data_IF_662839494045
#
_entry.id   IF_662839494045
#
_cell.length_a   1.000
_cell.length_b   1.000
_cell.length_c   1.000
_cell.angle_alpha   90.00
_cell.angle_beta   90.00
_cell.angle_gamma   90.00
#
_symmetry.space_group_name_H-M   'P 1'
#
loop_
_entity.id
_entity.type
_entity.pdbx_description
1 polymer ?
#
# COMPACT_ATOMS: atom_id res chain seq x y z
N UNK A 1 -40.91 6.49 9.53
CA UNK A 1 -40.50 7.05 11.00
C UNK A 1 -39.47 5.97 11.97
N UNK A 2 -38.26 6.17 11.93
CA UNK A 2 -37.64 5.33 12.35
C UNK A 2 -36.08 5.73 13.16
N UNK A 3 -36.17 5.99 14.12
CA UNK A 3 -35.08 7.09 14.81
C UNK A 3 -34.11 6.50 15.07
N UNK A 4 -33.01 6.53 14.60
CA UNK A 4 -31.36 5.79 15.06
C UNK A 4 -30.88 6.64 16.38
N UNK A 5 -30.80 6.00 17.52
CA UNK A 5 -30.46 6.78 18.56
C UNK A 5 -28.89 6.28 18.75
N UNK A 6 -28.09 7.61 18.57
CA UNK A 6 -26.62 7.72 18.67
C UNK A 6 -26.38 7.94 20.26
N UNK A 7 -26.01 6.41 20.80
CA UNK A 7 -25.12 6.79 21.75
C UNK A 7 -23.97 6.96 21.79
N UNK A 8 -23.98 8.67 22.59
CA UNK A 8 -22.67 9.09 23.28
C UNK A 8 -22.06 7.94 24.45
N UNK A 9 -21.19 7.86 24.28
CA UNK A 9 -20.58 6.93 25.64
C UNK A 9 -19.51 8.42 25.67
N UNK A 10 -19.88 9.18 27.09
CA UNK A 10 -18.87 10.06 28.00
C UNK A 10 -17.55 9.38 28.65
N UNK A 11 -16.77 10.01 28.51
CA UNK A 11 -15.35 9.82 29.01
C UNK A 11 -15.49 10.41 30.78
N UNK A 12 -15.84 9.41 31.62
CA UNK A 12 -14.90 9.92 32.84
C UNK A 12 -13.40 9.69 32.91
N UNK A 13 -12.98 10.37 32.82
CA UNK A 13 -11.49 10.47 33.37
C UNK A 13 -11.34 9.60 35.18
N UNK A 14 -9.99 8.67 35.12
CA UNK A 14 -9.24 8.85 36.24
C UNK A 14 -7.88 8.88 36.71
N UNK A 15 -7.93 9.89 37.57
CA UNK A 15 -6.35 10.49 38.13
C UNK A 15 -5.59 9.17 38.61
N UNK A 16 -4.25 9.35 38.21
CA UNK A 16 -2.64 9.38 38.58
C UNK A 16 -2.74 8.26 40.33
N UNK A 17 -1.90 7.61 39.91
CA UNK A 17 -0.75 7.02 41.37
C UNK A 17 0.33 6.84 40.35
N UNK A 18 1.31 7.31 40.77
CA UNK A 18 2.67 7.21 41.01
C UNK A 18 3.39 5.68 41.32
N UNK A 19 4.06 5.24 40.71
CA UNK A 19 4.26 3.67 41.52
C UNK A 19 6.22 3.36 40.31
N UNK A 20 7.16 4.05 41.04
CA UNK A 20 8.58 3.71 40.59
C UNK A 20 8.61 2.08 40.91
N UNK A 21 9.06 1.46 39.67
CA UNK A 21 9.97 -0.06 40.60
C UNK A 21 10.56 -0.26 38.72
N UNK A 22 12.26 0.28 39.74
CA UNK A 22 13.50 -0.21 39.06
C UNK A 22 13.02 -1.47 38.08
N UNK A 23 13.75 -1.42 37.08
CA UNK A 23 14.57 -2.94 36.52
C UNK A 23 15.97 -3.25 36.45
N UNK A 24 16.53 -4.08 36.43
CA UNK A 24 17.70 -4.49 37.06
C UNK A 24 19.03 -4.42 35.80
N UNK A 25 19.24 -3.24 35.75
CA UNK A 25 21.03 -3.89 34.56
C UNK A 25 21.61 -5.07 34.87
N UNK A 26 21.56 -5.95 33.63
CA UNK A 26 22.68 -6.74 33.16
C UNK A 26 23.36 -6.46 32.39
N UNK A 27 24.74 -6.05 32.41
CA UNK A 27 26.18 -6.02 32.01
C UNK A 27 26.85 -7.66 32.13
N UNK A 28 27.37 -7.50 30.89
CA UNK A 28 28.87 -8.27 30.78
C UNK A 28 28.02 -9.29 29.47
N UNK A 29 29.62 -9.19 28.60
CA UNK A 29 30.85 -8.99 28.86
C UNK A 29 31.57 -9.35 27.19
N UNK A 30 32.32 -8.47 27.36
CA UNK A 30 33.97 -8.66 26.52
C UNK A 30 34.20 -9.89 25.69
N UNK A 31 34.06 -10.05 24.23
CA UNK A 31 35.29 -10.70 23.77
C UNK A 31 36.25 -10.54 22.20
N UNK A 32 37.40 -10.19 22.35
CA UNK A 32 38.03 -9.85 21.51
C UNK A 32 38.46 -10.77 20.74
N UNK A 33 39.01 -10.54 19.41
CA UNK A 33 39.83 -11.82 18.69
C UNK A 33 39.76 -11.05 17.78
N UNK A 34 41.17 -10.22 17.25
CA UNK A 34 41.76 -9.93 16.04
C UNK A 34 42.46 -11.12 15.60
N UNK A 35 42.19 -11.56 14.09
CA UNK A 35 43.17 -12.07 13.55
C UNK A 35 43.31 -11.57 12.44
N UNK A 36 44.58 -11.12 11.76
CA UNK A 36 45.55 -10.47 10.90
C UNK A 36 45.60 -11.71 9.94
N UNK A 37 45.49 -11.62 8.53
CA UNK A 37 46.11 -12.17 7.17
C UNK A 37 45.85 -11.52 5.85
N UNK A 38 46.65 -10.94 5.75
CA UNK A 38 47.65 -10.76 4.75
C UNK A 38 47.40 -11.14 3.30
N UNK A 39 47.53 -10.08 2.49
CA UNK A 39 47.47 -9.52 1.28
C UNK A 39 48.33 -10.78 0.37
N UNK A 40 47.36 -10.91 -0.92
CA UNK A 40 48.46 -11.48 -1.91
C UNK A 40 47.65 -10.69 -3.68
N UNK A 41 48.02 -10.05 -4.09
CA UNK A 41 48.06 -9.82 -5.57
C UNK A 41 47.33 -10.21 -6.59
N UNK A 42 46.64 -9.69 -7.37
CA UNK A 42 46.73 -9.82 -8.87
C UNK A 42 46.33 -11.02 -9.63
N UNK A 43 44.87 -10.19 -10.44
CA UNK A 43 44.73 -10.14 -11.93
C UNK A 43 43.42 -9.54 -12.26
N UNK A 44 43.69 -8.76 -13.31
CA UNK A 44 43.16 -7.93 -13.61
C UNK A 44 42.99 -9.26 -15.21
N UNK A 45 41.28 -9.12 -15.62
CA UNK A 45 40.68 -9.87 -16.75
C UNK A 45 39.43 -8.81 -17.08
N UNK A 46 39.81 -8.18 -18.11
CA UNK A 46 39.04 -7.65 -19.26
C UNK A 46 37.93 -8.27 -19.86
N UNK A 47 36.88 -7.77 -19.22
CA UNK A 47 35.30 -8.47 -19.93
C UNK A 47 34.72 -7.46 -20.68
N UNK A 48 34.51 -8.02 -21.85
CA UNK A 48 34.55 -6.97 -22.62
C UNK A 48 33.09 -6.71 -22.49
N UNK A 49 32.06 -5.48 -23.04
CA UNK A 49 30.73 -5.18 -23.06
C UNK A 49 29.42 -6.40 -23.57
N UNK A 50 29.12 -7.23 -23.08
CA UNK A 50 28.32 -7.64 -23.78
C UNK A 50 26.86 -6.98 -23.98
N UNK A 51 26.69 -6.29 -25.81
CA UNK A 51 25.69 -5.40 -26.03
C UNK A 51 24.54 -6.15 -25.96
N UNK A 52 23.55 -5.78 -24.49
CA UNK A 52 21.70 -6.43 -24.29
C UNK A 52 20.96 -5.86 -25.77
N UNK A 53 20.87 -6.57 -26.58
CA UNK A 53 19.84 -5.62 -27.64
C UNK A 53 18.51 -5.71 -26.71
N UNK A 54 17.81 -4.63 -26.74
CA UNK A 54 16.65 -4.76 -26.22
C UNK A 54 15.69 -5.39 -27.38
N UNK A 55 15.31 -6.22 -26.77
CA UNK A 55 13.74 -7.20 -27.38
C UNK A 55 12.88 -6.03 -26.76
N UNK A 56 12.22 -5.58 -28.19
CA UNK A 56 11.35 -4.50 -28.29
C UNK A 56 9.83 -5.30 -27.99
N UNK A 57 9.15 -4.96 -26.91
CA UNK A 57 8.34 -6.24 -26.56
C UNK A 57 6.73 -5.35 -27.34
N UNK A 58 6.30 -5.63 -28.66
CA UNK A 58 5.22 -5.46 -29.03
C UNK A 58 4.00 -5.15 -27.80
N UNK A 59 3.73 -3.53 -28.07
CA UNK A 59 2.27 -3.05 -27.28
C UNK A 59 1.29 -4.48 -27.98
N UNK A 60 0.01 -4.83 -26.92
CA UNK A 60 -0.58 -5.43 -27.40
C UNK A 60 -1.74 -4.65 -28.54
N UNK A 61 -1.81 -5.63 -29.35
CA UNK A 61 -3.24 -4.77 -30.21
C UNK A 61 -4.65 -4.82 -29.86
N UNK A 62 -4.55 -3.09 -30.15
CA UNK A 62 -6.04 -2.38 -29.15
C UNK A 62 -6.98 -2.59 -29.56
N UNK A 63 -7.19 -3.71 -30.48
CA UNK A 63 -8.87 -3.86 -30.97
C UNK A 63 -9.71 -4.33 -30.81
N UNK A 64 -9.65 -5.31 -29.44
CA UNK A 64 -10.69 -6.18 -28.54
C UNK A 64 -11.09 -5.88 -27.08
N UNK A 65 -9.76 -5.01 -26.72
CA UNK A 65 -10.07 -5.11 -25.05
C UNK A 65 -10.89 -3.87 -24.71
N UNK A 66 -12.07 -4.41 -24.01
CA UNK A 66 -12.74 -3.06 -23.27
C UNK A 66 -11.67 -2.10 -22.56
N UNK A 67 -12.22 -0.70 -22.48
CA UNK A 67 -11.15 0.09 -21.50
C UNK A 67 -10.30 -0.44 -20.59
N UNK A 68 -9.05 -0.69 -20.69
CA UNK A 68 -7.80 -0.84 -19.21
C UNK A 68 -8.09 0.12 -18.03
N UNK A 69 -8.63 -0.62 -16.78
CA UNK A 69 -8.26 0.52 -15.79
C UNK A 69 -6.74 0.16 -15.06
N UNK A 70 -6.52 1.63 -14.83
CA UNK A 70 -5.04 1.84 -14.24
C UNK A 70 -5.57 2.07 -12.48
N UNK A 71 -5.03 1.14 -11.60
CA UNK A 71 -5.42 1.29 -10.42
C UNK A 71 -3.95 1.62 -9.36
N UNK A 72 -3.62 2.57 -8.54
CA UNK A 72 -2.39 2.96 -7.81
C UNK A 72 -3.17 2.76 -6.25
N UNK A 73 -2.37 2.16 -5.57
CA UNK A 73 -2.63 1.88 -3.65
C UNK A 73 -1.38 2.26 -3.42
N UNK A 74 -1.44 2.70 -2.48
CA UNK A 74 -0.05 3.94 -1.91
C UNK A 74 -0.71 4.05 0.16
N UNK A 75 0.05 3.55 0.65
CA UNK A 75 -0.19 3.77 1.98
C UNK A 75 0.72 5.08 1.81
N UNK A 76 0.04 6.26 2.68
CA UNK A 76 0.81 7.43 2.59
C UNK A 76 1.26 7.91 3.50
N UNK A 77 1.27 7.52 4.56
CA UNK A 77 1.53 6.89 6.00
C UNK A 77 1.49 8.74 6.90
N UNK A 78 0.72 8.31 7.84
CA UNK A 78 0.00 9.88 8.27
C UNK A 78 0.56 11.00 8.38
N UNK A 79 0.24 12.22 8.06
CA UNK A 79 0.87 13.03 7.70
C UNK A 79 0.91 14.25 9.22
N UNK A 80 0.49 13.87 10.22
CA UNK A 80 0.39 14.26 11.42
C UNK A 80 1.74 13.46 12.69
N UNK A 81 2.06 12.53 11.72
CA UNK A 81 3.84 12.14 12.30
C UNK A 81 5.09 13.11 11.57
N UNK A 82 5.23 13.28 10.90
CA UNK A 82 6.08 14.10 9.71
C UNK A 82 5.52 15.76 10.02
N UNK A 83 5.68 16.59 11.26
CA UNK A 83 5.41 17.58 10.69
C UNK A 83 6.54 18.88 10.80
N UNK A 84 8.14 17.84 11.30
CA UNK A 84 9.23 19.51 10.99
C UNK A 84 9.85 19.21 9.72
N UNK A 85 9.76 20.69 9.17
CA UNK A 85 9.95 21.50 8.27
C UNK A 85 11.31 21.45 7.40
N UNK A 86 11.80 21.25 8.33
CA UNK A 86 13.21 21.05 8.36
C UNK A 86 13.44 19.07 7.63
N UNK A 87 12.97 17.98 8.30
CA UNK A 87 13.05 16.91 8.27
C UNK A 87 13.18 16.49 6.90
N UNK A 88 13.68 15.69 6.17
CA UNK A 88 13.07 14.71 4.60
C UNK A 88 12.08 14.35 4.57
N UNK A 89 11.67 13.89 5.89
CA UNK A 89 10.34 13.22 5.41
C UNK A 89 8.83 14.20 6.11
N UNK A 90 9.31 15.67 5.69
CA UNK A 90 8.37 16.22 6.20
C UNK A 90 6.60 16.19 5.10
N UNK A 91 5.96 16.08 5.69
CA UNK A 91 4.68 15.93 5.37
C UNK A 91 3.96 16.77 3.78
N UNK A 92 4.21 17.82 3.85
CA UNK A 92 4.21 19.11 2.77
C UNK A 92 5.10 18.35 1.36
N UNK A 93 5.97 18.26 1.83
CA UNK A 93 6.91 17.92 0.49
C UNK A 93 7.22 16.47 -0.05
N UNK A 94 6.45 15.65 1.00
CA UNK A 94 5.95 14.35 0.26
C UNK A 94 4.54 14.26 -0.51
N UNK A 95 4.40 15.18 0.23
CA UNK A 95 2.52 15.25 -0.48
C UNK A 95 2.42 15.99 -2.11
N UNK A 96 3.50 16.76 -2.39
CA UNK A 96 3.86 17.62 -3.53
C UNK A 96 4.84 16.85 -4.16
N UNK A 97 5.19 15.65 -3.85
CA UNK A 97 6.26 14.61 -4.46
C UNK A 97 5.19 13.52 -5.00
N UNK A 98 4.05 13.35 -4.03
CA UNK A 98 2.55 12.45 -4.81
C UNK A 98 1.96 12.97 -5.24
N UNK A 99 2.03 14.26 -5.51
CA UNK A 99 1.07 14.92 -6.55
C UNK A 99 1.55 14.54 -8.03
N UNK A 100 2.60 14.86 -8.34
CA UNK A 100 3.84 14.54 -9.03
C UNK A 100 3.73 13.15 -9.69
N UNK A 101 3.58 12.36 -9.07
CA UNK A 101 3.29 10.67 -9.18
C UNK A 101 2.23 10.57 -9.48
N UNK A 102 1.13 10.76 -9.25
CA UNK A 102 -0.63 11.35 -9.34
C UNK A 102 -0.13 11.56 -11.33
N UNK A 103 0.07 12.71 -11.43
CA UNK A 103 0.08 13.13 -12.85
C UNK A 103 0.73 12.57 -13.47
N UNK A 104 1.76 12.24 -13.40
CA UNK A 104 2.66 11.22 -14.04
C UNK A 104 2.42 9.71 -14.23
N UNK A 105 1.67 8.94 -13.72
CA UNK A 105 1.29 7.74 -13.31
C UNK A 105 -0.17 8.14 -14.14
N UNK A 106 -0.82 9.16 -14.09
CA UNK A 106 -2.21 8.95 -14.25
C UNK A 106 -2.86 8.06 -14.49
N UNK A 107 -3.51 7.41 -12.70
CA UNK A 107 -4.24 6.39 -12.96
C UNK A 107 -5.47 6.79 -12.84
N UNK A 108 -6.39 5.52 -13.11
CA UNK A 108 -8.37 5.81 -12.81
C UNK A 108 -8.34 6.03 -11.68
N UNK A 109 -7.87 4.91 -10.61
CA UNK A 109 -8.23 4.63 -9.37
C UNK A 109 -7.04 5.06 -8.27
N UNK A 110 -7.16 5.69 -7.42
CA UNK A 110 -6.17 6.02 -5.80
C UNK A 110 -7.11 5.65 -5.05
N UNK A 111 -6.33 4.62 -4.45
CA UNK A 111 -6.51 3.85 -3.26
C UNK A 111 -5.73 3.80 -1.87
N UNK A 112 -5.85 5.03 -1.20
CA UNK A 112 -5.22 5.01 -0.08
C UNK A 112 -5.34 4.78 1.13
N UNK A 113 -4.29 4.58 2.11
CA UNK A 113 -4.21 4.23 3.38
C UNK A 113 -3.78 4.85 4.36
N UNK A 114 -4.08 4.94 5.77
CA UNK A 114 -3.21 5.87 6.88
C UNK A 114 -3.46 7.67 6.31
N UNK A 115 -4.18 7.84 5.32
CA UNK A 115 -5.33 9.69 5.22
C UNK A 115 -5.87 9.58 6.31
N UNK A 116 -5.51 10.16 7.58
CA UNK A 116 -5.77 10.54 8.62
C UNK A 116 -6.27 12.36 8.88
N UNK A 117 -7.05 12.69 9.38
CA UNK A 117 -7.59 14.00 9.51
C UNK A 117 -6.08 14.57 10.15
N UNK A 118 -5.89 15.81 9.47
CA UNK A 118 -6.49 16.97 8.38
C UNK A 118 -6.69 16.31 7.13
N UNK A 119 -5.75 15.53 6.11
CA UNK A 119 -5.47 14.58 4.86
C UNK A 119 -6.64 14.23 4.80
N UNK A 120 -7.54 13.98 5.19
CA UNK A 120 -9.03 13.49 5.09
C UNK A 120 -10.05 14.41 4.06
N UNK A 121 -9.41 15.84 4.46
CA UNK A 121 -9.73 16.64 3.41
C UNK A 121 -9.45 16.57 1.77
N UNK A 122 -8.15 16.13 1.54
CA UNK A 122 -7.48 16.11 0.68
C UNK A 122 -8.50 15.38 -0.67
N UNK A 123 -8.29 15.93 -1.74
CA UNK A 123 -8.52 15.61 -2.69
C UNK A 123 -7.66 15.69 -4.18
N UNK A 124 -7.09 14.64 -4.66
CA UNK A 124 -6.18 15.09 -5.75
C UNK A 124 -7.15 15.73 -7.03
N UNK A 125 -6.40 16.54 -7.86
CA UNK A 125 -6.90 17.47 -8.75
C UNK A 125 -7.23 16.65 -10.02
N UNK A 126 -8.23 16.56 -10.70
CA UNK A 126 -9.05 15.84 -12.24
C UNK A 126 -9.45 14.25 -11.18
N UNK A 127 -9.26 14.11 -9.23
CA UNK A 127 -10.57 12.92 -9.38
C UNK A 127 -11.67 13.59 -8.29
N UNK A 128 -12.59 12.73 -8.00
CA UNK A 128 -13.69 12.77 -6.83
C UNK A 128 -13.22 11.90 -5.92
N UNK A 129 -13.61 12.02 -4.92
CA UNK A 129 -13.89 10.96 -3.57
C UNK A 129 -15.16 10.53 -3.73
N UNK A 130 -14.66 8.58 -3.35
CA UNK A 130 -16.57 8.08 -3.19
C UNK A 130 -16.53 8.01 -1.61
N UNK A 131 -17.40 7.58 -1.14
CA UNK A 131 -17.96 7.39 0.09
C UNK A 131 -17.77 8.44 0.93
N UNK A 132 -17.64 8.24 2.11
CA UNK A 132 -17.22 9.12 3.68
C UNK A 132 -16.32 10.19 3.56
N UNK A 133 -16.54 11.28 4.24
CA UNK A 133 -14.97 11.84 4.68
C UNK A 133 -13.97 11.78 5.45
N UNK A 134 -14.53 11.03 6.83
CA UNK A 134 -13.49 10.71 7.76
C UNK A 134 -13.43 8.90 7.69
N UNK A 135 -12.42 8.55 6.69
CA UNK A 135 -11.93 7.41 6.86
C UNK A 135 -10.56 7.42 6.26
N UNK A 136 -9.92 6.74 6.60
CA UNK A 136 -8.06 6.59 6.27
C UNK A 136 -7.93 5.99 5.30
N UNK A 137 -8.74 4.98 5.09
CA UNK A 137 -8.38 4.58 3.54
C UNK A 137 -9.62 4.86 2.34
N UNK A 138 -9.53 6.14 2.21
CA UNK A 138 -10.23 6.39 0.67
C UNK A 138 -9.92 5.92 -0.41
N UNK A 139 -11.09 5.74 -1.40
CA UNK A 139 -10.94 5.61 -2.68
C UNK A 139 -11.12 6.94 -3.37
N UNK A 140 -10.40 7.11 -4.41
CA UNK A 140 -10.36 8.09 -5.52
C UNK A 140 -10.42 7.86 -6.70
N UNK A 141 -11.75 8.07 -7.33
CA UNK A 141 -12.27 8.23 -8.96
C UNK A 141 -11.40 9.65 -9.54
N UNK A 142 -10.80 9.45 -10.66
CA UNK A 142 -10.88 10.21 -11.90
C UNK A 142 -12.00 10.60 -12.35
N UNK A 143 -12.51 11.77 -12.34
CA UNK A 143 -13.12 12.48 -12.91
C UNK A 143 -13.61 12.29 -14.16
N UNK A 144 -15.48 11.47 -14.38
CA UNK A 144 -15.77 11.55 -15.75
C UNK A 144 -15.62 9.78 -15.76
N UNK A 145 -15.26 9.40 -14.95
CA UNK A 145 -15.55 7.93 -14.71
C UNK A 145 -17.04 7.54 -13.65
N UNK A 146 -17.45 6.10 -14.00
CA UNK A 146 -19.03 5.80 -13.43
C UNK A 146 -18.42 5.60 -12.16
N UNK A 147 -18.76 5.59 -10.90
CA UNK A 147 -18.54 4.71 -9.74
C UNK A 147 -19.72 5.46 -9.14
N UNK A 148 -20.34 4.06 -8.51
CA UNK A 148 -21.70 4.16 -7.31
C UNK A 148 -21.03 3.11 -6.08
N UNK A 149 -21.99 3.41 -5.27
CA UNK A 149 -21.74 1.94 -4.09
C UNK A 149 -20.33 2.22 -3.06
N UNK A 150 -20.48 3.06 -1.76
CA UNK A 150 -19.62 2.54 -0.76
C UNK A 150 -20.28 2.35 0.52
N UNK A 151 -19.48 0.97 0.48
CA UNK A 151 -19.88 0.29 1.95
C UNK A 151 -18.35 0.38 2.48
N UNK A 152 -18.63 0.64 3.68
CA UNK A 152 -17.05 1.24 4.72
C UNK A 152 -17.36 0.37 5.85
N UNK A 153 -15.98 -0.39 6.24
CA UNK A 153 -15.50 -0.88 7.33
C UNK A 153 -14.53 -0.45 8.19
N UNK A 154 -13.98 -0.51 9.28
CA UNK A 154 -13.00 0.08 9.69
C UNK A 154 -11.59 -0.74 9.26
N UNK A 155 -11.77 -1.45 8.45
CA UNK A 155 -10.32 -1.74 7.77
C UNK A 155 -10.27 -1.97 5.91
N UNK A 156 -11.51 -1.50 5.76
CA UNK A 156 -11.71 -1.25 4.44
C UNK A 156 -13.12 0.03 3.65
N UNK A 157 -13.08 0.14 2.58
CA UNK A 157 -13.70 0.76 1.81
C UNK A 157 -13.84 -0.28 0.37
N UNK A 158 -15.11 0.16 -0.23
CA UNK A 158 -15.44 -0.58 -1.52
C UNK A 158 -16.22 0.34 -2.10
N UNK A 159 -15.96 0.28 -3.44
CA UNK A 159 -17.43 0.92 -4.56
C UNK A 159 -16.85 0.08 -5.37
N UNK A 160 -17.49 0.30 -6.53
CA UNK A 160 -17.76 -0.02 -7.87
C UNK A 160 -17.66 0.81 -9.07
N UNK A 161 -16.63 0.74 -9.35
CA UNK A 161 -15.90 1.84 -10.80
C UNK A 161 -16.01 1.15 -11.86
N UNK A 162 -16.38 1.09 -12.99
CA UNK A 162 -16.57 0.89 -14.41
C UNK A 162 -17.39 -0.51 -14.39
N UNK A 163 -17.98 -0.96 -13.75
CA UNK A 163 -18.38 -2.50 -13.66
C UNK A 163 -17.39 -3.47 -12.49
N UNK A 164 -16.26 -2.74 -12.08
CA UNK A 164 -15.35 -3.65 -11.61
C UNK A 164 -15.66 -3.24 -10.07
N UNK A 165 -16.08 -4.15 -9.16
CA UNK A 165 -15.83 -3.76 -7.61
C UNK A 165 -14.57 -3.81 -6.99
N UNK A 166 -14.00 -2.50 -6.31
CA UNK A 166 -13.07 -2.23 -5.98
C UNK A 166 -12.97 -1.89 -4.64
N UNK A 167 -12.18 -2.91 -3.83
CA UNK A 167 -11.80 -3.03 -2.55
C UNK A 167 -10.52 -2.59 -1.69
N UNK A 168 -10.57 -1.10 -1.47
CA UNK A 168 -9.66 -0.66 -0.44
C UNK A 168 -9.31 -1.08 1.40
N UNK A 169 -8.23 -1.47 0.97
CA UNK A 169 -8.12 -2.19 2.45
C UNK A 169 -6.52 -1.29 3.46
N UNK A 170 -6.80 -1.58 4.63
CA UNK A 170 -5.62 -1.08 5.40
C UNK A 170 -6.30 -1.80 6.56
N UNK A 171 -5.04 -3.45 6.32
CA UNK A 171 -5.09 -4.29 7.45
C UNK A 171 -4.45 -4.52 8.97
N UNK A 172 -4.20 -5.73 9.19
CA UNK A 172 -3.04 -5.18 10.52
C UNK A 172 -2.20 -6.86 10.27
N UNK A 173 -1.25 -6.26 11.33
CA UNK A 173 -0.59 -7.53 11.43
C UNK A 173 -0.84 -8.97 12.53
N UNK A 174 -1.68 -8.16 13.24
CA UNK A 174 -2.95 -8.98 14.13
C UNK A 174 -3.50 -10.10 13.64
N UNK A 175 -3.38 -11.36 14.17
CA UNK A 175 -3.62 -12.53 12.94
C UNK A 175 -5.28 -12.68 13.27
N UNK A 176 -5.92 -12.59 14.35
CA UNK A 176 -7.34 -12.60 14.24
C UNK A 176 -8.14 -11.32 14.02
N UNK A 177 -7.30 -10.16 13.71
CA UNK A 177 -7.76 -8.98 13.15
C UNK A 177 -7.70 -8.68 11.12
N UNK A 178 -6.58 -9.68 10.89
CA UNK A 178 -6.33 -10.13 9.41
C UNK A 178 -7.52 -10.88 9.21
N UNK A 179 -7.65 -11.83 9.72
CA UNK A 179 -8.45 -12.97 9.51
C UNK A 179 -10.36 -12.43 9.31
N UNK A 180 -11.11 -11.65 10.05
CA UNK A 180 -11.86 -11.08 10.35
C UNK A 180 -12.12 -9.97 8.98
N UNK A 181 -10.97 -9.39 8.30
CA UNK A 181 -11.06 -8.56 7.56
C UNK A 181 -11.32 -9.24 6.11
N UNK A 182 -10.15 -10.67 6.07
CA UNK A 182 -10.16 -11.32 5.02
C UNK A 182 -11.74 -11.97 4.86
N UNK A 183 -12.53 -12.73 5.67
CA UNK A 183 -13.63 -12.87 5.84
C UNK A 183 -15.01 -11.83 5.29
N UNK A 184 -14.57 -10.46 5.50
CA UNK A 184 -15.30 -9.28 5.04
C UNK A 184 -15.01 -9.11 3.43
N UNK A 185 -13.87 -9.49 3.49
CA UNK A 185 -13.79 -8.78 1.75
C UNK A 185 -14.07 -9.97 0.90
N UNK A 186 -14.14 -11.45 1.67
CA UNK A 186 -14.31 -12.46 0.99
C UNK A 186 -16.38 -12.14 0.81
N UNK A 187 -17.05 -11.67 1.62
CA UNK A 187 -18.29 -11.39 1.84
C UNK A 187 -18.71 -10.37 0.83
N UNK A 188 -17.69 -9.43 0.17
CA UNK A 188 -17.70 -8.52 -1.12
C UNK A 188 -18.11 -9.08 -2.34
N UNK A 189 -17.28 -10.78 -2.44
CA UNK A 189 -17.37 -11.11 -3.42
C UNK A 189 -18.44 -12.09 -3.81
N UNK A 190 -19.78 -11.63 -3.09
CA UNK A 190 -21.17 -12.28 -3.39
C UNK A 190 -21.92 -12.41 -4.70
N UNK A 191 -21.28 -11.57 -5.69
CA UNK A 191 -21.90 -10.75 -6.71
C UNK A 191 -20.84 -11.50 -8.24
N UNK A 192 -21.53 -11.94 -9.26
CA UNK A 192 -20.28 -12.51 -9.96
C UNK A 192 -20.13 -11.17 -10.76
N UNK A 193 -20.08 -10.11 -10.31
CA UNK A 193 -18.99 -8.78 -10.94
C UNK A 193 -17.54 -8.94 -10.72
N UNK A 194 -16.56 -8.97 -11.50
CA UNK A 194 -15.26 -8.54 -11.61
C UNK A 194 -14.65 -7.84 -10.41
N UNK A 195 -13.82 -8.27 -9.81
CA UNK A 195 -13.24 -7.57 -8.23
C UNK A 195 -12.06 -7.66 -8.31
N UNK A 196 -11.45 -6.40 -7.49
CA UNK A 196 -10.27 -6.09 -7.65
C UNK A 196 -9.84 -5.49 -6.06
N UNK A 197 -8.96 -6.48 -4.85
CA UNK A 197 -8.92 -5.96 -3.62
C UNK A 197 -7.27 -5.61 -3.66
N UNK A 198 -7.05 -4.16 -3.10
CA UNK A 198 -5.78 -3.56 -3.20
C UNK A 198 -5.97 -3.20 -1.57
N UNK A 199 -4.23 -2.73 -1.25
CA UNK A 199 -4.18 -2.21 0.19
C UNK A 199 -3.10 -2.42 0.64
N UNK A 200 -2.74 -2.07 1.89
CA UNK A 200 -1.70 -2.20 2.97
C UNK A 200 -2.54 -3.26 4.14
N UNK A 201 -2.01 -4.99 3.74
CA UNK A 201 -2.55 -6.13 4.05
C UNK A 201 -2.11 -6.10 5.62
N UNK A 202 -0.99 -5.43 6.08
CA UNK A 202 0.22 -5.67 6.56
C UNK A 202 0.33 -6.99 6.98
N UNK A 203 0.61 -8.11 6.38
CA UNK A 203 1.05 -9.21 6.56
C UNK A 203 1.32 -9.58 4.89
N UNK A 204 2.30 -10.72 4.81
CA UNK A 204 3.04 -11.21 3.46
C UNK A 204 1.57 -12.55 3.12
N UNK A 205 1.55 -12.75 1.52
CA UNK A 205 0.38 -13.34 0.79
C UNK A 205 0.11 -14.17 1.24
N UNK A 206 1.29 -15.79 1.56
CA UNK A 206 1.07 -16.40 2.35
C UNK A 206 0.27 -16.97 3.40
N UNK A 207 0.25 -15.49 4.27
CA UNK A 207 -0.89 -15.44 5.52
C UNK A 207 -2.08 -15.39 5.19
N UNK A 208 -2.57 -14.61 3.93
CA UNK A 208 -3.49 -14.33 3.45
C UNK A 208 -4.26 -15.41 2.65
N UNK A 209 -3.65 -16.46 1.87
CA UNK A 209 -3.75 -17.51 1.63
C UNK A 209 -4.41 -18.40 2.89
N UNK A 210 -3.32 -18.57 3.44
CA UNK A 210 -3.56 -19.71 4.66
C UNK A 210 -5.27 -18.92 5.66
N UNK A 211 -5.42 -17.99 5.68
CA UNK A 211 -7.08 -17.62 6.07
C UNK A 211 -7.96 -17.59 5.10
N UNK A 212 -7.55 -17.60 3.69
CA UNK A 212 -8.55 -18.23 3.42
C UNK A 212 -8.90 -16.86 2.02
N UNK A 213 -8.03 -16.12 1.84
CA UNK A 213 -8.36 -14.89 1.10
C UNK A 213 -8.90 -15.82 -0.42
N UNK A 214 -9.91 -15.49 -1.00
CA UNK A 214 -10.92 -15.98 -2.43
C UNK A 214 -10.68 -14.98 -3.70
N UNK A 215 -9.01 -14.46 -3.66
CA UNK A 215 -9.36 -13.90 -4.79
C UNK A 215 -7.46 -14.05 -5.52
N UNK A 216 -6.84 -14.09 -6.51
CA UNK A 216 -5.77 -14.27 -6.57
C UNK A 216 -4.63 -13.07 -6.87
N UNK A 217 -3.33 -13.37 -6.31
CA UNK A 217 -2.52 -12.45 -6.18
C UNK A 217 -2.14 -11.92 -7.99
N UNK A 218 -2.52 -10.49 -8.15
CA UNK A 218 -2.22 -10.04 -9.66
C UNK A 218 -0.82 -9.94 -9.97
N UNK A 219 0.19 -10.06 -8.77
CA UNK A 219 1.83 -10.10 -8.70
C UNK A 219 2.56 -11.23 -9.35
N UNK A 220 1.46 -12.93 -8.74
CA UNK A 220 2.10 -13.97 -8.72
C UNK A 220 1.34 -14.43 -10.41
N UNK A 221 0.03 -13.97 -10.69
CA UNK A 221 -0.13 -14.31 -12.10
C UNK A 221 0.44 -13.58 -13.40
N UNK A 222 1.21 -12.12 -12.84
CA UNK A 222 1.57 -11.84 -13.80
C UNK A 222 3.36 -12.02 -13.65
N UNK A 223 3.73 -12.88 -12.82
CA UNK A 223 5.19 -13.71 -12.42
C UNK A 223 6.31 -12.46 -11.81
N UNK A 224 5.74 -11.52 -11.15
CA UNK A 224 6.73 -10.08 -10.90
C UNK A 224 7.15 -10.74 -9.39
N UNK A 225 8.51 -10.52 -9.14
CA UNK A 225 9.30 -10.62 -7.83
C UNK A 225 8.66 -10.37 -6.63
N UNK A 226 9.22 -11.06 -5.73
CA UNK A 226 8.64 -10.43 -4.19
C UNK A 226 9.29 -9.61 -3.62
N UNK A 227 9.89 -8.04 -4.02
CA UNK A 227 10.09 -6.81 -3.39
C UNK A 227 9.20 -6.38 -2.56
N UNK A 228 10.22 -6.20 -1.59
CA UNK A 228 9.60 -5.41 -0.11
C UNK A 228 9.18 -4.39 -1.05
N UNK A 229 7.50 -3.92 0.23
CA UNK A 229 6.84 -2.67 -0.52
C UNK A 229 6.71 -1.28 0.94
N UNK A 230 7.37 -2.24 1.73
CA UNK A 230 7.90 -1.38 3.38
C UNK A 230 8.82 -1.48 3.54
N UNK A 231 9.31 0.26 3.05
CA UNK A 231 10.79 0.68 3.15
C UNK A 231 11.17 1.10 4.78
N UNK A 232 10.58 1.16 5.60
CA UNK A 232 10.83 1.21 7.06
C UNK A 232 11.80 2.33 7.27
N UNK A 233 11.71 3.60 7.42
CA UNK A 233 12.11 4.85 7.68
C UNK A 233 13.19 4.42 9.00
N UNK A 234 12.52 3.57 10.02
CA UNK A 234 13.66 3.60 10.89
C UNK A 234 14.79 2.72 10.66
N UNK A 235 13.98 1.50 10.20
CA UNK A 235 14.70 0.67 10.17
C UNK A 235 15.37 0.00 8.64
N UNK A 236 15.87 0.92 7.87
CA UNK A 236 15.77 0.70 6.23
C UNK A 236 16.32 -1.10 5.77
N UNK A 237 17.69 -1.83 6.58
CA UNK A 237 17.56 -3.00 6.44
C UNK A 237 17.07 -3.92 6.98
N UNK A 238 15.88 -3.79 7.41
CA UNK A 238 15.30 -5.33 7.57
C UNK A 238 13.74 -5.18 6.79
N UNK A 239 13.83 -6.61 5.98
CA UNK A 239 12.81 -6.81 5.16
C UNK A 239 12.13 -7.62 5.93
N UNK A 240 10.33 -6.81 5.21
CA UNK A 240 9.12 -7.07 5.64
C UNK A 240 8.80 -8.11 4.90
N UNK A 241 8.98 -7.96 3.43
CA UNK A 241 8.59 -8.71 2.26
C UNK A 241 7.22 -7.50 1.63
N UNK A 242 6.47 -8.13 0.36
CA UNK A 242 5.59 -7.31 0.36
C UNK A 242 4.61 -7.79 1.42
N UNK A 243 3.93 -7.07 1.61
CA UNK A 243 2.66 -5.98 2.78
C UNK A 243 1.70 -5.56 1.92
N UNK A 244 2.12 -4.97 0.92
CA UNK A 244 1.17 -4.39 0.00
C UNK A 244 0.98 -5.24 -0.65
N UNK A 245 -0.69 -5.36 -1.42
CA UNK A 245 -0.68 -6.26 -2.83
C UNK A 245 -2.08 -5.57 -3.44
N UNK A 246 -1.85 -6.27 -4.47
CA UNK A 246 -3.24 -6.26 -5.46
C UNK A 246 -3.98 -7.60 -5.65
N UNK A 247 -5.20 -8.16 -5.11
CA UNK A 247 -5.91 -9.11 -5.48
C UNK A 247 -6.61 -9.24 -6.79
N UNK A 248 -7.20 -10.20 -7.53
CA UNK A 248 -8.44 -9.70 -8.71
C UNK A 248 -9.02 -10.65 -8.60
N UNK A 249 -10.31 -10.84 -9.00
CA UNK A 249 -11.20 -12.07 -9.05
C UNK A 249 -12.18 -11.07 -10.54
N UNK A 250 -11.99 -12.70 -11.45
CA UNK A 250 -12.85 -12.10 -12.77
C UNK A 250 -12.16 -10.92 -13.34
N UNK A 251 -10.88 -10.74 -13.52
CA UNK A 251 -10.03 -9.83 -14.13
C UNK A 251 -8.85 -10.07 -14.61
N UNK A 252 -8.22 -9.46 -16.11
CA UNK A 252 -7.24 -10.34 -16.35
C UNK A 252 -6.28 -9.42 -15.33
N UNK A 253 -4.98 -9.46 -14.66
CA UNK A 253 -4.03 -7.92 -15.03
C UNK A 253 -3.05 -7.92 -15.78
N UNK A 254 -2.64 -6.56 -16.90
CA UNK A 254 -1.87 -6.55 -17.60
C UNK A 254 -0.38 -6.31 -17.31
N UNK A 255 -0.19 -5.23 -16.13
CA UNK A 255 1.08 -5.04 -15.58
C UNK A 255 0.92 -4.92 -14.42
N UNK A 256 1.82 -4.91 -13.53
CA UNK A 256 2.13 -4.48 -12.28
C UNK A 256 3.48 -4.06 -12.09
N UNK A 257 3.37 -2.61 -11.47
CA UNK A 257 4.71 -2.16 -11.19
C UNK A 257 4.86 -1.49 -9.69
N UNK A 258 5.93 -2.02 -9.00
CA UNK A 258 6.21 -0.73 -7.75
C UNK A 258 6.96 0.61 -7.83
N UNK A 259 6.46 1.47 -7.77
CA UNK A 259 6.95 2.89 -7.78
C UNK A 259 7.87 2.84 -7.02
N UNK A 260 9.45 3.25 -7.29
CA UNK A 260 10.53 3.59 -6.38
C UNK A 260 10.77 4.73 -7.02
N UNK A 261 10.75 5.40 -7.80
CA UNK A 261 11.15 6.77 -8.00
C UNK A 261 10.59 7.81 -7.38
N UNK A 262 11.66 8.75 -6.93
CA UNK A 262 11.68 9.75 -5.83
C UNK A 262 10.56 10.84 -6.12
N UNK A 263 10.34 11.33 -6.85
CA UNK A 263 9.46 12.03 -7.56
C UNK A 263 10.03 13.59 -6.78
N UNK A 264 11.48 13.91 -6.54
CA UNK A 264 12.01 14.85 -6.05
C UNK A 264 11.68 14.68 -4.62
N UNK A 265 11.30 13.82 -3.88
CA UNK A 265 11.23 13.72 -2.59
C UNK A 265 11.67 12.12 -2.23
N UNK A 266 13.13 11.94 -1.60
CA UNK A 266 13.62 10.75 -1.12
C UNK A 266 12.99 10.00 -0.31
N UNK A 267 11.74 10.40 0.52
CA UNK A 267 10.70 9.30 1.14
C UNK A 267 9.86 10.15 1.20
N UNK A 268 9.22 9.52 -0.08
CA UNK A 268 7.74 10.01 -0.02
C UNK A 268 6.55 9.20 0.98
N UNK A 269 7.13 8.24 1.26
CA UNK A 269 6.78 7.06 2.46
C UNK A 269 7.47 5.88 2.60
N UNK A 270 7.01 5.62 3.95
CA UNK A 270 7.88 4.25 4.28
C UNK A 270 7.37 3.14 3.85
N UNK A 271 6.29 2.98 2.43
CA UNK A 271 5.67 2.03 1.92
C UNK A 271 5.91 2.52 0.19
N UNK A 272 5.61 1.60 -0.62
CA UNK A 272 6.25 1.77 -1.85
C UNK A 272 4.50 1.82 -2.65
N UNK A 273 4.67 3.38 -3.09
CA UNK A 273 3.30 2.76 -4.13
C UNK A 273 3.42 1.72 -4.97
N UNK A 274 2.63 0.75 -5.27
CA UNK A 274 1.98 -0.33 -6.25
C UNK A 274 0.86 0.33 -6.82
N UNK A 275 1.23 -0.05 -8.83
CA UNK A 275 0.48 0.19 -9.71
C UNK A 275 0.06 -0.88 -10.33
N UNK A 276 -1.22 -1.46 -10.97
CA UNK A 276 -1.60 -2.50 -11.50
C UNK A 276 -2.76 -1.96 -12.76
N UNK A 277 -2.22 -2.05 -13.96
CA UNK A 277 -3.28 -2.39 -15.23
C UNK A 277 -4.08 -3.12 -15.04
N UNK A 278 -5.22 -3.66 -15.27
CA UNK A 278 -6.30 -4.30 -15.40
C UNK A 278 -6.92 -4.50 -16.66
N UNK A 279 -7.29 -5.54 -17.51
CA UNK A 279 -8.48 -5.89 -18.36
C UNK A 279 -9.65 -6.23 -17.74
N UNK A 280 -10.79 -5.73 -18.48
CA UNK A 280 -12.26 -6.53 -17.87
C UNK A 280 -12.64 -7.72 -18.49
#
# INVERSE_FOLDING_TARGET
MLAVCVSLLALAGCRTESGDSALPRQERLMAVGETKATADSEQALAAEPVSASASSAQAPDSSVAGRALRILSFNVRTWTRDRDADSEVFWRTRMEAMERMIEDLNPDVLCFQEMLFPATRYVPDGYRRVGALNISHPIYVRKGLRARSSEIAIRWQACTVEGVRIINVHSSWDAEITQRTVEQVNAQLTSREPALACGDWNVRLATLQKVGLQMESARVLLGVPEDDTFANFKRPTESHGPIDHFFVRGLTPLSYRQITDSYGCAKMSDHYPILLDIAK
#
